data_IF_211604608802
#
_entry.id   IF_211604608802
#
_cell.length_a   1.000
_cell.length_b   1.000
_cell.length_c   1.000
_cell.angle_alpha   90.00
_cell.angle_beta   90.00
_cell.angle_gamma   90.00
#
_symmetry.space_group_name_H-M   'P 1'
#
loop_
_entity.id
_entity.type
_entity.pdbx_description
1 polymer ?
#
# COMPACT_ATOMS: atom_id res chain seq x y z
N UNK A 1 -52.74 10.23 -43.05
CA UNK A 1 -51.54 8.96 -42.90
C UNK A 1 -51.13 8.83 -44.25
N UNK A 2 -50.02 8.91 -44.35
CA UNK A 2 -49.11 8.89 -45.70
C UNK A 2 -48.21 7.52 -45.93
N UNK A 3 -48.86 6.65 -46.55
CA UNK A 3 -48.45 5.35 -46.70
C UNK A 3 -46.78 5.51 -48.11
N UNK A 4 -45.93 5.43 -47.49
CA UNK A 4 -44.73 5.77 -48.52
C UNK A 4 -44.03 4.11 -48.62
N UNK A 5 -45.03 3.93 -50.40
CA UNK A 5 -44.73 2.75 -51.13
C UNK A 5 -43.27 2.63 -52.18
N UNK A 6 -42.23 2.07 -51.09
CA UNK A 6 -41.47 2.14 -51.90
C UNK A 6 -40.93 0.68 -52.67
N UNK A 7 -41.34 1.15 -54.08
CA UNK A 7 -41.14 0.03 -55.27
C UNK A 7 -39.72 -0.12 -55.35
N UNK A 8 -38.73 -0.70 -54.51
CA UNK A 8 -37.04 -1.10 -54.66
C UNK A 8 -36.90 -2.05 -55.85
N UNK A 9 -36.52 -1.71 -57.22
CA UNK A 9 -36.22 -2.69 -57.58
C UNK A 9 -34.35 -3.51 -57.38
N UNK A 10 -34.45 -4.42 -57.82
CA UNK A 10 -33.05 -5.53 -56.50
C UNK A 10 -32.16 -4.74 -56.97
N UNK A 11 -31.97 -4.03 -58.27
CA UNK A 11 -30.22 -2.94 -57.96
C UNK A 11 -29.96 -1.90 -57.03
N UNK A 12 -31.60 -1.41 -56.66
CA UNK A 12 -31.38 -0.12 -55.21
C UNK A 12 -30.98 -1.44 -53.78
N UNK A 13 -31.83 -2.34 -54.26
CA UNK A 13 -31.35 -3.14 -52.65
C UNK A 13 -30.37 -3.70 -52.55
N UNK A 14 -29.30 -3.67 -53.49
CA UNK A 14 -28.03 -4.33 -53.38
C UNK A 14 -27.00 -3.25 -53.20
N UNK A 15 -27.69 -2.07 -53.57
CA UNK A 15 -26.55 -0.32 -53.45
C UNK A 15 -26.84 -0.38 -52.00
N UNK A 16 -28.16 -0.31 -51.43
CA UNK A 16 -28.36 0.10 -50.17
C UNK A 16 -27.83 -1.06 -49.15
N UNK A 17 -27.55 -2.41 -49.53
CA UNK A 17 -26.82 -3.46 -48.50
C UNK A 17 -25.22 -3.07 -48.58
N UNK A 18 -24.70 -2.45 -49.76
CA UNK A 18 -23.58 -2.94 -49.95
C UNK A 18 -23.36 -1.34 -49.05
N UNK A 19 -23.90 -0.23 -49.09
CA UNK A 19 -23.98 1.29 -48.24
C UNK A 19 -23.84 0.68 -46.78
N UNK A 20 -25.06 -0.02 -46.54
CA UNK A 20 -24.84 -0.41 -45.06
C UNK A 20 -23.91 -0.93 -44.38
N UNK A 21 -23.24 -1.96 -45.75
CA UNK A 21 -22.16 -2.62 -45.02
C UNK A 21 -20.90 -1.84 -45.26
N UNK A 22 -21.05 -0.88 -46.00
CA UNK A 22 -19.70 -0.10 -45.58
C UNK A 22 -19.78 1.04 -44.79
N UNK A 23 -20.88 1.52 -44.59
CA UNK A 23 -20.98 2.27 -42.84
C UNK A 23 -20.94 1.51 -41.64
N UNK A 24 -20.76 -0.17 -41.52
CA UNK A 24 -20.61 -1.05 -40.34
C UNK A 24 -19.59 -1.01 -40.21
N UNK A 25 -18.44 -1.43 -41.74
CA UNK A 25 -17.46 -1.56 -41.73
C UNK A 25 -16.22 -0.04 -40.73
N UNK A 26 -16.93 0.73 -41.18
CA UNK A 26 -16.26 1.86 -41.22
C UNK A 26 -16.55 2.27 -39.51
N UNK A 27 -17.69 2.24 -39.16
CA UNK A 27 -17.98 1.68 -37.78
C UNK A 27 -17.25 0.97 -36.51
N UNK A 28 -16.64 -0.52 -37.03
CA UNK A 28 -16.12 -1.33 -36.89
C UNK A 28 -14.46 -1.10 -36.88
N UNK A 29 -13.91 -0.37 -37.61
CA UNK A 29 -12.97 0.74 -37.86
C UNK A 29 -12.65 1.53 -37.42
N UNK A 30 -13.47 2.42 -37.30
CA UNK A 30 -13.59 3.72 -36.18
C UNK A 30 -13.47 3.05 -34.75
N UNK A 31 -14.28 2.14 -34.29
CA UNK A 31 -14.08 1.42 -33.22
C UNK A 31 -13.16 0.80 -32.63
N UNK A 32 -11.85 0.72 -33.65
CA UNK A 32 -10.39 0.15 -33.24
C UNK A 32 -9.55 1.32 -33.77
N UNK A 33 -10.00 2.12 -34.09
CA UNK A 33 -8.86 3.31 -34.30
C UNK A 33 -9.15 4.39 -32.87
N UNK A 34 -10.27 4.00 -32.44
CA UNK A 34 -10.54 4.99 -31.05
C UNK A 34 -10.69 4.32 -30.21
N UNK A 35 -10.54 2.87 -30.11
CA UNK A 35 -11.01 1.44 -29.00
C UNK A 35 -9.48 1.21 -28.50
N UNK A 36 -8.78 2.19 -28.94
CA UNK A 36 -7.08 2.26 -27.96
C UNK A 36 -7.26 3.01 -27.01
N UNK A 37 -8.40 3.59 -26.83
CA UNK A 37 -8.66 3.85 -25.53
C UNK A 37 -9.71 2.39 -24.58
N UNK A 38 -8.47 1.86 -24.27
CA UNK A 38 -9.17 0.89 -22.99
C UNK A 38 -10.44 1.70 -22.12
N UNK A 39 -11.22 0.91 -21.62
CA UNK A 39 -12.32 1.41 -21.37
C UNK A 39 -11.98 2.26 -19.80
N UNK A 40 -11.73 3.26 -19.62
CA UNK A 40 -10.77 3.96 -18.48
C UNK A 40 -11.85 3.67 -17.46
N UNK A 41 -10.76 2.59 -16.57
CA UNK A 41 -11.74 2.48 -15.82
C UNK A 41 -11.55 3.39 -14.37
N UNK A 42 -12.66 3.97 -14.26
CA UNK A 42 -12.96 5.35 -13.53
C UNK A 42 -11.93 5.17 -12.19
N UNK A 43 -10.47 5.09 -11.61
CA UNK A 43 -10.15 5.71 -11.14
C UNK A 43 -10.40 6.26 -9.82
N UNK A 44 -10.59 5.81 -8.82
CA UNK A 44 -11.14 6.73 -7.34
C UNK A 44 -9.82 8.08 -7.64
N UNK A 45 -10.66 9.79 -6.98
CA UNK A 45 -10.02 10.60 -7.06
C UNK A 45 -9.13 10.65 -5.73
N UNK A 46 -8.11 10.71 -5.66
CA UNK A 46 -7.25 10.59 -4.13
C UNK A 46 -5.93 11.72 -4.35
N UNK A 47 -6.67 13.02 -4.83
CA UNK A 47 -5.87 14.32 -4.88
C UNK A 47 -6.15 14.92 -3.78
N UNK A 48 -6.78 15.04 -2.79
CA UNK A 48 -6.88 15.78 -1.75
C UNK A 48 -7.36 15.01 -0.70
N UNK A 49 -6.96 14.96 0.65
CA UNK A 49 -6.99 13.89 1.98
C UNK A 49 -8.84 13.49 2.17
N UNK A 50 -9.12 14.37 1.84
CA UNK A 50 -11.04 13.96 1.88
C UNK A 50 -11.30 12.33 0.96
N UNK A 51 -10.78 12.47 0.03
CA UNK A 51 -11.36 11.82 -1.60
C UNK A 51 -10.25 10.43 -0.96
N UNK A 52 -9.02 10.65 -0.71
CA UNK A 52 -8.03 9.34 0.09
C UNK A 52 -8.95 8.57 1.31
N UNK A 53 -9.06 9.34 2.40
CA UNK A 53 -9.89 8.80 3.31
C UNK A 53 -11.62 8.38 2.74
N UNK A 54 -11.82 8.77 2.33
CA UNK A 54 -13.60 8.48 1.41
C UNK A 54 -13.34 7.18 0.39
N UNK A 55 -12.24 6.75 0.33
CA UNK A 55 -12.27 6.01 -0.51
C UNK A 55 -12.24 4.66 0.37
N UNK A 56 -11.01 4.64 1.79
CA UNK A 56 -10.50 3.95 2.76
C UNK A 56 -11.81 3.23 3.18
N UNK A 57 -12.57 4.49 3.70
CA UNK A 57 -14.76 4.44 4.35
C UNK A 57 -15.61 3.32 3.52
N UNK A 58 -15.30 3.19 1.93
CA UNK A 58 -15.71 3.07 0.69
C UNK A 58 -15.43 1.45 0.55
N UNK A 59 -14.20 0.69 1.44
CA UNK A 59 -13.96 -0.41 2.09
C UNK A 59 -14.23 -0.52 3.62
N UNK A 60 -14.64 -0.11 3.96
CA UNK A 60 -14.84 -0.41 5.60
C UNK A 60 -13.56 0.04 6.88
N UNK A 61 -12.77 0.36 5.86
CA UNK A 61 -11.70 1.31 7.14
C UNK A 61 -11.76 2.44 7.38
N UNK A 62 -11.47 2.44 8.75
CA UNK A 62 -11.52 4.23 9.76
C UNK A 62 -10.14 3.42 9.55
N UNK A 63 -9.41 5.23 8.94
CA UNK A 63 -7.95 5.64 9.44
C UNK A 63 -7.92 7.40 10.03
N UNK A 64 -6.98 7.31 10.42
CA UNK A 64 -6.67 8.71 10.89
C UNK A 64 -6.71 9.85 9.72
N UNK A 65 -6.94 10.77 10.27
CA UNK A 65 -7.09 12.22 9.82
C UNK A 65 -5.93 12.84 8.62
N UNK A 66 -4.62 12.68 9.35
CA UNK A 66 -3.60 12.77 8.87
C UNK A 66 -2.89 11.72 8.44
N UNK A 67 -1.73 11.66 7.50
CA UNK A 67 -0.89 10.66 6.62
C UNK A 67 0.22 10.79 7.50
N UNK A 68 0.35 9.72 7.97
CA UNK A 68 1.91 9.48 9.08
C UNK A 68 2.94 9.39 8.47
N UNK A 69 2.91 8.96 6.55
CA UNK A 69 4.29 9.39 5.88
C UNK A 69 3.82 9.58 4.35
N UNK A 70 4.26 10.60 3.90
CA UNK A 70 4.49 10.89 2.23
C UNK A 70 5.30 10.58 1.39
N UNK A 71 5.57 9.48 0.67
CA UNK A 71 6.95 9.28 -0.61
C UNK A 71 6.66 9.55 -1.51
N UNK A 72 7.47 9.99 -2.28
CA UNK A 72 7.70 9.83 -3.55
C UNK A 72 8.08 8.45 -4.00
N UNK A 73 7.98 7.61 -4.86
CA UNK A 73 8.24 6.34 -5.57
C UNK A 73 7.49 6.27 -7.39
N UNK A 74 8.79 5.69 -7.58
CA UNK A 74 9.33 5.26 -9.03
C UNK A 74 8.28 3.76 -9.13
N UNK A 75 7.73 3.67 -9.82
CA UNK A 75 6.74 2.05 -10.36
C UNK A 75 8.37 1.92 -11.26
N UNK A 76 8.32 0.60 -10.89
CA UNK A 76 9.56 -0.21 -12.00
C UNK A 76 9.19 -0.12 -13.90
N UNK A 77 9.66 0.32 -14.47
CA UNK A 77 9.91 0.28 -15.62
C UNK A 77 9.76 -1.10 -16.14
N UNK A 78 10.16 -2.02 -16.02
CA UNK A 78 10.39 -4.19 -16.22
C UNK A 78 9.57 -4.55 -14.86
N UNK A 79 8.46 -4.71 -14.62
CA UNK A 79 7.80 -5.85 -13.26
C UNK A 79 8.95 -7.13 -13.16
N UNK A 80 9.02 -7.14 -12.23
CA UNK A 80 9.74 -8.70 -11.79
C UNK A 80 8.73 -9.50 -11.52
N UNK A 81 8.95 -10.70 -11.04
CA UNK A 81 8.04 -12.13 -10.32
C UNK A 81 7.27 -11.50 -9.43
N UNK A 82 8.60 -10.28 -8.23
CA UNK A 82 7.27 -9.62 -7.26
C UNK A 82 6.71 -8.77 -7.53
N UNK A 83 7.14 -7.91 -8.14
CA UNK A 83 6.12 -6.77 -8.92
C UNK A 83 4.99 -7.03 -9.70
N UNK A 84 4.96 -8.06 -10.46
CA UNK A 84 4.25 -8.60 -11.00
C UNK A 84 3.04 -9.39 -9.85
N UNK A 85 3.62 -10.16 -9.08
CA UNK A 85 3.11 -10.97 -7.83
C UNK A 85 2.03 -9.79 -7.22
N UNK A 86 2.29 -8.55 -7.42
CA UNK A 86 1.91 -7.25 -6.27
C UNK A 86 0.71 -6.84 -7.41
N UNK A 87 1.34 -6.70 -8.47
CA UNK A 87 0.18 -5.75 -9.70
C UNK A 87 -1.01 -6.74 -9.87
N UNK A 88 -0.86 -8.12 -9.01
CA UNK A 88 -1.71 -9.32 -9.12
C UNK A 88 -3.19 -8.81 -8.16
N UNK A 89 -2.44 -8.54 -6.99
CA UNK A 89 -2.98 -7.99 -5.78
C UNK A 89 -3.77 -6.61 -5.55
N UNK A 90 -3.29 -6.07 -6.86
CA UNK A 90 -4.04 -4.64 -7.28
C UNK A 90 -5.18 -4.91 -8.60
N UNK A 91 -4.59 -5.61 -9.48
CA UNK A 91 -5.82 -5.54 -10.75
C UNK A 91 -7.00 -6.76 -10.20
N UNK A 92 -6.77 -7.05 -8.75
CA UNK A 92 -7.98 -7.90 -8.27
C UNK A 92 -9.24 -6.81 -7.26
N UNK A 93 -8.69 -5.36 -7.12
CA UNK A 93 -9.20 -4.03 -6.88
C UNK A 93 -9.67 -3.44 -7.95
N UNK A 94 -9.35 -3.85 -9.22
CA UNK A 94 -9.65 -2.73 -10.21
C UNK A 94 -8.45 -1.89 -10.31
N UNK A 95 -7.09 -1.96 -9.74
CA UNK A 95 -6.41 -0.78 -10.07
C UNK A 95 -5.15 -1.62 -10.85
N UNK A 96 -4.88 -1.15 -11.67
CA UNK A 96 -3.57 -1.92 -12.89
C UNK A 96 -2.78 -1.16 -13.16
N UNK A 97 -0.87 -1.51 -12.15
CA UNK A 97 -0.11 -0.53 -12.33
C UNK A 97 0.91 -0.37 -13.61
N UNK A 98 0.78 -1.81 -14.03
CA UNK A 98 1.15 -1.93 -15.39
C UNK A 98 1.70 -0.52 -16.49
N UNK A 99 -0.18 -0.01 -17.11
CA UNK A 99 -0.36 1.39 -17.42
C UNK A 99 0.56 2.48 -16.88
N UNK A 100 1.42 2.35 -15.72
CA UNK A 100 2.24 3.21 -14.58
C UNK A 100 3.34 2.91 -14.38
N UNK A 101 3.72 1.71 -15.42
CA UNK A 101 5.17 1.68 -15.81
C UNK A 101 6.14 2.67 -15.88
N UNK A 102 7.28 2.92 -15.15
CA UNK A 102 8.14 3.70 -15.41
C UNK A 102 8.04 5.21 -14.61
N UNK A 103 6.66 5.46 -14.23
CA UNK A 103 5.93 6.58 -13.72
C UNK A 103 6.14 6.61 -12.10
N UNK A 104 6.87 8.16 -11.92
CA UNK A 104 6.43 8.45 -10.27
C UNK A 104 5.38 8.54 -10.13
N UNK A 105 4.99 8.49 -8.69
CA UNK A 105 3.98 8.59 -7.98
C UNK A 105 3.71 9.06 -6.47
N UNK A 106 2.87 9.18 -5.21
CA UNK A 106 2.49 9.32 -4.25
C UNK A 106 2.39 8.43 -3.56
N UNK A 107 2.81 7.73 -2.84
CA UNK A 107 2.62 6.80 -1.65
C UNK A 107 2.14 7.82 -0.04
N UNK A 108 0.96 7.65 -0.19
CA UNK A 108 0.42 8.32 1.46
C UNK A 108 -0.01 7.09 2.00
N UNK A 109 0.68 7.02 3.48
CA UNK A 109 0.77 6.19 4.18
C UNK A 109 -0.19 6.58 5.74
N UNK A 110 -1.43 5.91 5.85
CA UNK A 110 -2.24 6.41 6.66
C UNK A 110 -2.45 5.22 7.82
N UNK A 111 -2.51 5.26 9.47
CA UNK A 111 -2.75 4.18 10.34
C UNK A 111 -4.28 3.71 10.30
N UNK A 112 -4.33 2.67 10.39
CA UNK A 112 -5.90 2.02 10.22
C UNK A 112 -6.28 1.77 12.35
N UNK A 113 -7.18 2.66 12.09
CA UNK A 113 -8.09 2.63 13.81
C UNK A 113 -8.67 1.40 13.84
N UNK A 114 -9.33 0.64 13.17
CA UNK A 114 -10.64 -0.19 13.18
C UNK A 114 -10.34 -1.35 12.58
N UNK A 115 -8.75 -1.81 12.69
CA UNK A 115 -8.22 -3.01 12.08
C UNK A 115 -8.74 -4.48 13.13
N UNK A 116 -9.53 -5.49 12.89
CA UNK A 116 -9.84 -6.78 14.33
C UNK A 116 -8.78 -7.30 14.74
N UNK A 117 -7.31 -6.90 14.19
CA UNK A 117 -6.10 -7.75 15.44
C UNK A 117 -5.07 -7.24 16.27
N UNK A 118 -4.90 -7.47 17.00
CA UNK A 118 -3.94 -6.52 17.45
C UNK A 118 -2.61 -6.30 16.78
N UNK A 119 -2.21 -4.77 16.81
CA UNK A 119 -1.00 -4.53 15.81
C UNK A 119 -1.46 -3.36 14.90
N UNK A 120 -0.49 -2.89 14.59
CA UNK A 120 -0.38 -0.84 14.02
C UNK A 120 -0.71 -1.69 12.48
N UNK A 121 -1.51 -1.48 11.66
CA UNK A 121 -1.26 -1.28 10.22
C UNK A 121 -1.87 -0.25 9.78
N UNK A 122 -1.00 -0.36 8.79
CA UNK A 122 -1.32 1.03 7.78
C UNK A 122 -1.87 0.78 6.52
N UNK A 123 -2.49 2.01 6.15
CA UNK A 123 -3.04 1.89 4.88
C UNK A 123 -2.21 2.46 4.31
N UNK A 124 -1.46 2.08 2.35
CA UNK A 124 -0.61 2.81 1.79
C UNK A 124 -1.84 2.78 0.49
N UNK A 125 -1.75 4.27 0.24
CA UNK A 125 -2.16 4.74 -1.20
C UNK A 125 -1.62 5.48 -2.11
N UNK A 126 -1.61 4.19 -3.44
CA UNK A 126 -0.33 5.07 -4.56
C UNK A 126 -1.49 5.86 -5.64
N UNK A 127 -0.92 7.57 -5.44
CA UNK A 127 -1.51 8.49 -6.18
C UNK A 127 -0.93 9.13 -7.25
N UNK A 128 -1.44 9.24 -8.79
CA UNK A 128 -0.81 9.30 -10.10
C UNK A 128 -1.74 10.47 -10.48
N UNK A 129 -1.64 11.61 -10.83
CA UNK A 129 -1.97 12.27 -11.69
C UNK A 129 -3.67 12.61 -10.70
N UNK A 130 -3.75 13.10 -9.18
CA UNK A 130 -4.87 13.18 -8.86
C UNK A 130 -5.65 11.91 -8.40
N UNK A 131 -5.13 10.83 -9.15
CA UNK A 131 -6.67 9.37 -9.03
C UNK A 131 -5.43 8.06 -8.38
N UNK A 132 -6.17 7.63 -7.53
CA UNK A 132 -6.05 6.27 -6.90
C UNK A 132 -5.31 5.07 -7.88
N UNK A 133 -4.25 4.73 -7.89
CA UNK A 133 -3.70 3.77 -8.69
C UNK A 133 -3.48 2.16 -8.43
N UNK A 134 -3.18 2.17 -6.94
CA UNK A 134 -2.72 1.14 -5.99
C UNK A 134 -2.96 1.69 -5.03
N UNK A 135 -2.79 0.51 -3.96
CA UNK A 135 -3.04 0.45 -2.54
C UNK A 135 -3.09 -0.68 -1.61
N UNK A 136 -2.76 -0.80 -0.83
CA UNK A 136 -2.63 -1.89 0.09
C UNK A 136 -2.74 -1.80 1.91
N UNK A 137 -3.09 -2.55 2.27
CA UNK A 137 -2.66 -2.81 4.17
C UNK A 137 -1.59 -3.42 4.68
N UNK A 138 -0.84 -3.52 5.28
CA UNK A 138 0.61 -3.73 5.56
C UNK A 138 0.28 -4.02 7.32
N UNK A 139 1.12 -4.99 7.75
CA UNK A 139 1.53 -4.24 9.00
C UNK A 139 2.80 -4.13 9.47
N UNK A 140 2.86 -3.91 10.66
CA UNK A 140 4.30 -3.07 11.12
C UNK A 140 4.98 -4.40 11.98
N UNK A 141 4.17 -5.04 12.15
CA UNK A 141 4.63 -6.53 12.79
C UNK A 141 5.60 -7.39 12.48
N UNK A 142 6.34 -7.82 13.52
CA UNK A 142 7.91 -9.13 12.53
C UNK A 142 7.27 -10.26 11.66
N UNK A 143 6.07 -10.35 11.89
CA UNK A 143 5.36 -11.07 11.34
C UNK A 143 4.14 -10.65 10.21
N UNK A 144 4.54 -9.59 9.72
CA UNK A 144 3.63 -8.27 8.71
C UNK A 144 3.12 -8.98 7.52
N UNK A 145 1.75 -8.79 7.51
CA UNK A 145 1.14 -8.63 6.10
C UNK A 145 0.89 -7.89 5.47
N UNK A 146 0.84 -7.99 3.64
CA UNK A 146 0.19 -7.30 2.75
C UNK A 146 -1.02 -8.11 2.36
N UNK A 147 -2.19 -7.07 2.42
CA UNK A 147 -3.22 -7.59 1.82
C UNK A 147 -4.02 -6.09 1.33
N UNK A 148 -4.76 -6.69 0.12
CA UNK A 148 -5.77 -5.52 -0.52
C UNK A 148 -6.83 -5.08 0.15
N UNK A 149 -7.76 -3.76 0.04
CA UNK A 149 -8.53 -3.55 0.91
C UNK A 149 -9.46 -4.23 1.32
N UNK A 150 -9.61 -5.15 0.17
CA UNK A 150 -10.96 -5.97 0.16
C UNK A 150 -10.40 -7.57 0.79
N UNK A 151 -9.49 -7.40 1.46
CA UNK A 151 -9.13 -8.67 2.38
C UNK A 151 -8.28 -9.75 1.29
N UNK A 152 -8.30 -9.48 0.15
CA UNK A 152 -8.08 -10.58 -1.01
C UNK A 152 -6.56 -10.31 -1.36
N UNK A 153 -5.84 -11.20 -0.54
CA UNK A 153 -4.23 -10.62 -0.85
C UNK A 153 -3.31 -11.51 -0.42
N UNK A 154 -2.62 -12.45 -1.47
CA UNK A 154 -2.05 -13.44 -1.19
C UNK A 154 -0.68 -12.74 0.06
N UNK A 155 -0.19 -14.07 0.65
CA UNK A 155 0.56 -14.18 1.33
C UNK A 155 2.32 -13.88 0.64
N UNK A 156 2.46 -12.37 0.22
CA UNK A 156 3.43 -12.27 -0.82
C UNK A 156 4.62 -11.94 0.10
N UNK A 157 5.45 -13.03 0.27
CA UNK A 157 6.98 -12.91 0.82
C UNK A 157 8.17 -12.43 1.18
N UNK A 158 7.40 -11.00 0.63
CA UNK A 158 8.43 -9.47 0.87
C UNK A 158 8.40 -8.98 2.31
N UNK A 159 8.38 -9.84 3.09
CA UNK A 159 8.62 -9.83 4.67
C UNK A 159 10.64 -8.95 4.38
N UNK A 160 10.80 -7.90 3.93
CA UNK A 160 12.09 -7.26 3.60
C UNK A 160 12.49 -7.24 4.90
N UNK A 161 13.06 -8.42 5.68
CA UNK A 161 14.26 -8.01 6.81
C UNK A 161 15.35 -6.85 6.24
N UNK A 162 15.32 -5.92 7.33
CA UNK A 162 16.35 -4.78 6.41
C UNK A 162 17.49 -5.56 6.52
N UNK A 163 18.07 -6.60 6.23
CA UNK A 163 19.16 -6.98 5.58
C UNK A 163 19.86 -5.88 4.58
N UNK A 164 20.83 -4.93 5.29
CA UNK A 164 21.19 -4.01 4.78
C UNK A 164 23.19 -5.09 4.47
N UNK A 165 23.11 -4.98 2.82
CA UNK A 165 23.91 -6.26 2.45
C UNK A 165 25.45 -5.47 2.44
N UNK A 166 26.70 -5.62 3.36
CA UNK A 166 27.37 -4.91 3.59
C UNK A 166 28.67 -6.44 3.28
N UNK A 167 28.46 -6.69 2.89
CA UNK A 167 29.75 -7.82 2.59
C UNK A 167 31.09 -7.37 1.41
N UNK A 168 31.76 -7.51 2.67
CA UNK A 168 33.21 -7.01 2.19
C UNK A 168 34.16 -5.67 1.73
N UNK A 169 34.90 -5.02 2.61
CA UNK A 169 36.01 -5.77 2.87
C UNK A 169 37.08 -5.34 4.01
N UNK A 170 37.75 -6.24 4.34
CA UNK A 170 39.03 -5.96 5.09
C UNK A 170 39.35 -5.06 5.52
N UNK A 171 40.11 -4.71 6.78
CA UNK A 171 41.04 -6.20 7.86
C UNK A 171 41.06 -5.34 8.81
N UNK A 172 42.07 -5.78 9.95
CA UNK A 172 42.48 -7.04 10.79
C UNK A 172 42.15 -7.56 12.10
N UNK A 173 42.42 -8.55 12.28
CA UNK A 173 43.15 -9.51 13.82
C UNK A 173 43.12 -8.42 14.84
N UNK A 174 43.20 -8.65 15.92
CA UNK A 174 43.61 -9.93 16.78
C UNK A 174 42.62 -10.00 17.85
N UNK A 175 42.16 -10.89 18.29
CA UNK A 175 42.53 -11.93 19.08
C UNK A 175 42.57 -11.38 20.81
N UNK A 176 42.52 -12.63 22.12
CA UNK A 176 42.40 -14.03 21.87
C UNK A 176 42.01 -14.29 23.54
N UNK A 177 41.60 -15.25 24.00
CA UNK A 177 41.62 -16.09 25.21
C UNK A 177 40.05 -15.23 26.05
N UNK A 178 39.30 -16.45 26.80
CA UNK A 178 39.45 -17.78 27.06
C UNK A 178 38.85 -17.92 28.49
N UNK A 179 37.58 -18.86 28.42
CA UNK A 179 37.36 -20.11 29.43
C UNK A 179 37.53 -19.44 31.04
N UNK A 180 36.59 -20.35 31.76
CA UNK A 180 36.19 -21.53 31.65
C UNK A 180 34.92 -21.51 33.36
N UNK A 181 34.08 -22.43 33.55
CA UNK A 181 32.80 -22.21 34.25
C UNK A 181 32.78 -23.00 35.97
N UNK A 182 31.62 -22.96 36.48
CA UNK A 182 31.36 -23.93 37.76
C UNK A 182 32.28 -23.77 38.63
N UNK A 183 31.85 -23.37 40.26
CA UNK A 183 30.60 -25.00 40.18
C UNK A 183 29.95 -24.16 41.91
N UNK A 184 28.80 -24.37 42.52
CA UNK A 184 28.74 -24.40 44.15
C UNK A 184 28.61 -23.34 45.09
N UNK A 185 27.58 -23.63 45.91
CA UNK A 185 26.43 -23.83 46.31
C UNK A 185 25.23 -23.71 47.13
N UNK A 186 24.33 -23.87 47.40
CA UNK A 186 22.85 -23.67 48.32
C UNK A 186 23.69 -23.75 49.72
N UNK A 187 22.90 -23.55 50.87
CA UNK A 187 21.42 -23.48 51.27
C UNK A 187 21.13 -22.50 52.41
N UNK A 188 19.54 -22.77 52.02
CA UNK A 188 18.68 -22.14 52.94
C UNK A 188 18.61 -21.47 54.01
N UNK A 189 17.55 -20.48 54.26
CA UNK A 189 16.52 -20.81 55.06
C UNK A 189 15.35 -19.21 55.44
N UNK A 190 14.47 -19.27 55.87
CA UNK A 190 13.45 -19.17 56.19
C UNK A 190 12.85 -17.57 56.77
N UNK A 191 11.86 -16.65 55.79
CA UNK A 191 10.39 -16.83 56.09
C UNK A 191 10.18 -15.31 57.24
N UNK A 192 9.31 -14.35 56.20
CA UNK A 192 8.00 -14.02 57.22
C UNK A 192 8.46 -12.24 57.03
N UNK A 193 6.91 -12.06 56.72
CA UNK A 193 5.75 -10.68 57.55
C UNK A 193 6.61 -8.99 57.19
N UNK A 194 6.09 -7.56 57.06
CA UNK A 194 4.66 -7.51 56.86
C UNK A 194 5.08 -6.21 56.86
N UNK A 195 4.00 -5.33 56.34
CA UNK A 195 3.83 -3.72 56.57
C UNK A 195 3.79 -3.17 55.35
N UNK A 196 2.66 -2.53 54.60
CA UNK A 196 1.85 -1.91 55.47
C UNK A 196 1.82 -0.27 55.05
N UNK A 197 1.13 0.53 54.19
CA UNK A 197 0.77 1.86 54.37
C UNK A 197 1.46 2.79 53.86
N UNK A 198 1.23 3.71 52.68
CA UNK A 198 -0.02 4.66 52.70
C UNK A 198 -0.44 5.19 51.34
N UNK A 199 -1.16 5.65 51.15
CA UNK A 199 -1.54 6.69 49.84
C UNK A 199 -0.94 8.32 49.96
N UNK A 200 -0.49 8.73 49.14
CA UNK A 200 -0.68 10.14 48.69
C UNK A 200 -0.36 10.55 47.06
N UNK A 201 -0.21 11.36 46.22
CA UNK A 201 -1.52 12.04 45.79
C UNK A 201 -1.36 13.05 44.74
N UNK A 202 -1.99 13.60 44.33
CA UNK A 202 -1.52 14.39 43.15
C UNK A 202 -0.60 14.06 41.78
N UNK A 203 -1.25 14.57 40.59
CA UNK A 203 -1.17 15.86 39.74
C UNK A 203 -0.45 17.29 40.35
N UNK A 204 0.17 17.90 39.51
CA UNK A 204 -0.05 17.79 37.88
C UNK A 204 1.12 17.96 37.07
N UNK A 205 0.85 18.54 35.40
CA UNK A 205 2.06 19.12 34.99
C UNK A 205 3.10 20.42 35.42
N UNK A 206 4.25 20.54 34.86
CA UNK A 206 5.55 21.11 34.07
C UNK A 206 6.08 20.57 33.65
N UNK A 207 6.82 20.79 32.41
CA UNK A 207 8.09 20.34 32.08
C UNK A 207 9.10 21.85 32.43
N UNK A 208 10.37 21.96 33.07
CA UNK A 208 11.41 22.58 33.46
C UNK A 208 11.93 21.89 32.25
N UNK A 209 13.18 22.97 31.84
CA UNK A 209 13.78 23.38 30.50
C UNK A 209 15.24 22.47 30.77
N UNK A 210 15.78 21.45 30.10
CA UNK A 210 17.25 21.68 30.11
C UNK A 210 17.95 22.27 30.15
N UNK A 211 19.16 22.87 30.91
CA UNK A 211 20.30 23.50 31.07
C UNK A 211 20.99 23.18 29.33
N UNK A 212 21.66 24.04 29.06
CA UNK A 212 22.36 23.87 27.40
C UNK A 212 23.77 23.38 27.74
N UNK A 213 23.92 23.39 29.26
CA UNK A 213 25.75 23.02 29.10
C UNK A 213 25.98 21.94 30.25
N UNK A 214 25.36 20.71 29.39
CA UNK A 214 25.38 19.65 30.08
C UNK A 214 26.11 18.27 28.57
N UNK A 215 26.95 18.83 28.32
CA UNK A 215 27.78 17.79 27.37
C UNK A 215 29.02 17.91 27.87
N UNK A 216 29.79 16.94 28.60
CA UNK A 216 31.19 16.75 28.44
C UNK A 216 32.19 16.81 27.15
N UNK A 217 33.16 17.22 27.48
CA UNK A 217 34.42 17.17 26.26
C UNK A 217 35.74 16.67 26.97
N UNK A 218 35.96 15.89 26.06
CA UNK A 218 37.08 14.80 26.27
C UNK A 218 37.67 14.38 27.37
#
# INVERSE_FOLDING_TARGET
MFVVSVKTGKKRMILVLAAVLVILTAALAAGKLLGGAQAAQSLPAGETNEQRLAFLQGYGWEADTEAVEVREITIPDVFDDVYLKYNEVQKAQGMDLEPYAGKTCRQWIYNVTNYPAQGTVHASLLVFDGKIIGGDLSSTELDGFLCAFNGEGAELPWSVSSEIPETASSVSTSETVSSEPAVTSEPAASAVSSGTESAVSAAEAAAEPIPDDAWPID
#
